data_IF_974538979713
#
_entry.id   IF_974538979713
#
_cell.length_a   1.000
_cell.length_b   1.000
_cell.length_c   1.000
_cell.angle_alpha   90.00
_cell.angle_beta   90.00
_cell.angle_gamma   90.00
#
_symmetry.space_group_name_H-M   'P 1'
#
loop_
_entity.id
_entity.type
_entity.pdbx_description
1 polymer ?
#
# COMPACT_ATOMS: atom_id res chain seq x y z
N UNK A 1 8.50 15.84 35.95
CA UNK A 1 8.70 14.35 34.62
C UNK A 1 9.78 15.57 33.22
N UNK A 2 10.40 15.34 32.96
CA UNK A 2 11.29 16.58 31.82
C UNK A 2 10.21 15.97 30.64
N UNK A 3 9.77 16.65 29.74
CA UNK A 3 8.67 16.57 28.72
C UNK A 3 9.95 16.03 27.79
N UNK A 4 9.52 14.89 26.85
CA UNK A 4 10.28 14.37 26.40
C UNK A 4 11.05 15.11 24.58
N UNK A 5 11.74 14.82 24.05
CA UNK A 5 12.27 15.86 23.35
C UNK A 5 11.19 15.55 21.48
N UNK A 6 11.23 16.72 20.71
CA UNK A 6 10.09 16.55 20.37
C UNK A 6 10.33 15.89 18.90
N UNK A 7 9.28 15.13 18.11
CA UNK A 7 9.75 14.39 17.14
C UNK A 7 9.67 15.24 15.61
N UNK A 8 10.73 14.87 15.28
CA UNK A 8 10.40 15.57 13.24
C UNK A 8 9.55 15.35 12.80
N UNK A 9 8.75 16.40 12.10
CA UNK A 9 7.52 16.15 11.34
C UNK A 9 8.13 16.02 9.82
N UNK A 10 7.44 15.22 9.11
CA UNK A 10 7.39 15.07 7.76
C UNK A 10 6.12 14.88 7.20
N UNK A 11 6.04 15.75 5.99
CA UNK A 11 4.72 16.43 5.42
C UNK A 11 4.17 14.94 4.36
N UNK A 12 3.16 14.58 4.26
CA UNK A 12 2.68 13.60 3.40
C UNK A 12 3.20 13.36 2.32
N UNK A 13 3.45 14.16 1.00
CA UNK A 13 4.22 14.36 -0.20
C UNK A 13 5.84 13.80 -0.01
N UNK A 14 5.89 14.25 1.50
CA UNK A 14 7.76 13.34 1.64
C UNK A 14 7.98 12.22 2.15
N UNK A 15 6.91 11.28 2.67
CA UNK A 15 6.80 10.24 3.13
C UNK A 15 6.22 9.60 1.97
N UNK A 16 5.28 9.62 1.13
CA UNK A 16 5.18 9.17 -0.28
C UNK A 16 6.42 8.96 -1.45
N UNK A 17 7.29 10.10 -1.12
CA UNK A 17 8.28 10.33 -2.24
C UNK A 17 9.42 9.42 -1.83
N UNK A 18 9.44 9.16 -0.16
CA UNK A 18 10.52 8.58 0.25
C UNK A 18 10.36 6.79 0.10
N UNK A 19 8.53 6.49 -0.06
CA UNK A 19 8.26 4.73 0.31
C UNK A 19 8.27 4.54 -1.47
N UNK A 20 7.88 5.91 -2.50
CA UNK A 20 8.06 5.24 -3.82
C UNK A 20 9.63 4.99 -4.30
N UNK A 21 10.27 6.36 -3.82
CA UNK A 21 11.80 6.03 -4.35
C UNK A 21 12.24 4.79 -4.09
N UNK A 22 11.94 4.22 -2.58
CA UNK A 22 12.65 3.01 -1.66
C UNK A 22 11.99 1.75 -2.40
N UNK A 23 10.33 1.48 -3.17
CA UNK A 23 10.26 -0.05 -3.78
C UNK A 23 10.81 0.77 -5.55
N UNK A 24 10.93 1.88 -5.71
CA UNK A 24 11.59 1.98 -7.33
C UNK A 24 12.73 1.41 -7.11
N UNK A 25 13.83 1.61 -6.36
CA UNK A 25 15.15 1.24 -6.58
C UNK A 25 15.71 0.32 -5.66
N UNK A 26 14.16 -0.84 -4.83
CA UNK A 26 14.60 -1.25 -4.21
C UNK A 26 15.36 -1.55 -3.10
N UNK A 27 15.48 -0.23 -1.76
CA UNK A 27 15.81 0.07 -0.70
C UNK A 27 15.95 -0.94 0.11
N UNK A 28 16.83 -1.17 1.22
CA UNK A 28 15.96 -1.56 2.37
C UNK A 28 15.42 -0.22 3.44
N UNK A 29 14.64 -0.34 4.84
CA UNK A 29 14.68 0.44 5.41
C UNK A 29 15.57 1.30 5.84
N UNK A 30 16.67 0.87 5.94
CA UNK A 30 18.15 1.54 6.85
C UNK A 30 18.18 2.22 5.67
N UNK A 31 18.65 2.09 4.35
CA UNK A 31 19.07 2.48 3.02
C UNK A 31 18.09 3.68 2.68
N UNK A 32 17.27 3.60 2.51
CA UNK A 32 16.09 4.94 2.51
C UNK A 32 15.93 5.70 3.24
N UNK A 33 16.12 5.20 4.44
CA UNK A 33 16.40 6.03 5.99
C UNK A 33 17.33 7.31 5.79
N UNK A 34 18.55 6.65 5.57
CA UNK A 34 20.04 7.05 5.14
C UNK A 34 20.39 8.20 4.32
N UNK A 35 19.38 7.66 2.76
CA UNK A 35 19.27 8.66 1.94
C UNK A 35 18.67 9.68 1.94
N UNK A 36 17.48 9.49 2.68
CA UNK A 36 16.46 10.77 3.18
C UNK A 36 16.27 11.87 4.18
N UNK A 37 17.50 11.35 4.89
CA UNK A 37 18.02 11.56 6.15
C UNK A 37 16.37 11.55 7.13
N UNK A 38 16.03 10.38 7.33
CA UNK A 38 14.49 10.07 8.19
C UNK A 38 15.64 9.54 9.26
N UNK A 39 14.75 9.92 10.51
CA UNK A 39 15.57 9.91 11.93
C UNK A 39 15.68 8.73 12.15
N UNK A 40 14.88 7.70 11.75
CA UNK A 40 14.58 6.37 12.28
C UNK A 40 13.95 5.19 11.05
N UNK A 41 14.98 3.88 10.98
CA UNK A 41 14.43 3.28 9.62
C UNK A 41 12.97 2.46 9.69
N UNK A 42 12.46 2.51 11.45
CA UNK A 42 10.82 1.96 12.15
C UNK A 42 9.93 3.37 10.95
N UNK A 43 10.05 4.44 10.85
CA UNK A 43 9.34 5.30 10.40
C UNK A 43 8.87 4.73 9.05
N UNK A 44 10.44 4.29 8.46
CA UNK A 44 9.85 4.11 6.93
C UNK A 44 9.23 2.97 6.88
N UNK A 45 9.40 1.96 7.40
CA UNK A 45 8.66 0.74 7.39
C UNK A 45 7.00 1.01 7.82
N UNK A 46 6.58 2.51 8.93
CA UNK A 46 5.74 2.11 8.89
C UNK A 46 4.83 3.15 7.94
N UNK A 47 5.41 3.91 7.38
CA UNK A 47 4.79 4.20 5.91
C UNK A 47 4.71 3.75 4.88
N UNK A 48 5.78 2.77 4.57
CA UNK A 48 5.54 1.96 3.43
C UNK A 48 3.99 0.83 3.88
N UNK A 49 3.76 0.44 5.63
CA UNK A 49 2.78 -0.53 5.01
C UNK A 49 1.60 0.40 5.36
N UNK A 50 1.49 1.62 5.97
CA UNK A 50 0.54 2.54 5.54
C UNK A 50 -0.21 2.79 3.51
N UNK A 51 1.27 2.81 3.15
CA UNK A 51 0.92 2.82 1.77
C UNK A 51 0.67 1.43 1.50
N UNK A 52 0.90 0.63 1.67
CA UNK A 52 0.29 -0.83 1.11
C UNK A 52 -0.80 -1.05 1.22
N UNK A 53 -1.80 -0.78 2.96
CA UNK A 53 -2.31 -0.58 3.35
C UNK A 53 -3.76 -0.01 2.84
N UNK A 54 -3.06 1.59 3.21
CA UNK A 54 -4.41 2.52 2.46
C UNK A 54 -4.06 3.49 1.81
N UNK A 55 -3.04 2.89 0.73
CA UNK A 55 -2.79 3.68 -0.76
C UNK A 55 -1.95 5.27 0.02
N UNK A 56 -1.52 5.72 -1.12
CA UNK A 56 -0.58 7.00 -1.26
C UNK A 56 -1.49 7.87 -0.35
N UNK A 57 -2.96 8.41 -0.17
CA UNK A 57 -3.85 9.62 0.22
C UNK A 57 -3.37 8.88 2.01
N UNK A 58 -3.26 7.95 2.15
CA UNK A 58 -3.19 7.40 3.88
C UNK A 58 -1.88 7.98 4.02
N UNK A 59 -0.78 8.61 3.84
CA UNK A 59 0.32 9.38 4.31
C UNK A 59 -0.13 10.75 4.76
N UNK A 60 -1.05 10.97 4.03
CA UNK A 60 -1.70 12.28 4.74
C UNK A 60 -2.16 12.63 5.50
N UNK A 61 -2.66 11.54 6.00
CA UNK A 61 -3.47 11.69 7.37
C UNK A 61 -2.99 11.97 8.53
N UNK A 62 -3.29 12.78 9.57
CA UNK A 62 -2.41 13.01 10.70
C UNK A 62 -2.91 12.44 12.14
N UNK A 63 -2.34 10.93 12.22
CA UNK A 63 -2.00 9.73 13.26
C UNK A 63 -1.27 10.73 14.09
N UNK A 64 -0.98 11.47 14.75
CA UNK A 64 -0.31 12.11 16.01
C UNK A 64 -1.47 12.23 16.71
N UNK A 65 -0.96 11.98 17.55
CA UNK A 65 -1.74 12.38 19.34
C UNK A 65 -2.92 11.77 19.35
N UNK A 66 -3.53 11.92 21.05
CA UNK A 66 -4.26 10.96 21.07
C UNK A 66 -5.29 12.13 21.21
N UNK A 67 -6.78 11.19 20.09
CA UNK A 67 -8.15 12.10 20.04
C UNK A 67 -8.69 12.60 21.42
N UNK A 68 -9.31 13.71 21.50
CA UNK A 68 -9.30 14.45 22.84
C UNK A 68 -10.47 16.11 21.87
N UNK A 69 -11.54 15.81 23.02
CA UNK A 69 -12.74 16.94 22.72
C UNK A 69 -12.06 18.22 22.92
N UNK A 70 -11.21 18.45 24.44
CA UNK A 70 -10.79 19.39 24.46
C UNK A 70 -10.08 20.51 22.89
N UNK A 71 -9.10 19.43 22.57
CA UNK A 71 -8.93 20.07 21.89
C UNK A 71 -8.87 19.33 19.98
N UNK A 72 -10.56 19.47 20.12
CA UNK A 72 -11.40 19.41 18.74
C UNK A 72 -10.11 18.84 17.88
N UNK A 73 -9.79 17.59 18.61
CA UNK A 73 -8.70 16.29 17.49
C UNK A 73 -9.73 15.34 17.57
N UNK A 74 -10.57 15.15 16.39
CA UNK A 74 -11.14 14.50 15.78
C UNK A 74 -10.42 13.03 15.05
N UNK A 75 -10.17 11.81 15.72
CA UNK A 75 -9.33 10.85 14.42
C UNK A 75 -10.64 9.99 14.14
N UNK A 76 -10.73 10.21 12.74
CA UNK A 76 -11.35 9.64 11.71
C UNK A 76 -11.18 7.95 12.05
N UNK A 77 -12.04 7.20 12.52
CA UNK A 77 -11.87 5.78 12.43
C UNK A 77 -12.46 5.70 10.95
N UNK A 78 -11.90 4.92 9.96
CA UNK A 78 -12.00 4.16 8.88
C UNK A 78 -13.60 3.93 8.90
N UNK A 79 -14.86 4.04 7.80
CA UNK A 79 -16.28 3.31 8.37
C UNK A 79 -16.17 2.22 7.84
N UNK A 80 -16.51 1.46 8.70
CA UNK A 80 -16.45 -0.45 8.02
C UNK A 80 -17.70 0.20 7.02
N UNK A 81 -17.12 -0.56 5.78
CA UNK A 81 -18.32 -0.32 4.60
C UNK A 81 -19.29 -1.47 5.21
N UNK A 82 -20.51 -0.65 4.29
CA UNK A 82 -21.61 -1.34 4.72
C UNK A 82 -21.29 -3.01 3.82
N UNK A 83 -22.05 -3.54 4.93
CA UNK A 83 -21.43 -5.64 4.60
C UNK A 83 -22.20 -6.00 3.54
N UNK A 84 -23.51 -5.24 3.08
CA UNK A 84 -23.71 -5.63 1.60
C UNK A 84 -22.82 -5.17 0.80
N UNK A 85 -22.33 -3.96 0.56
CA UNK A 85 -21.01 -3.84 -0.53
C UNK A 85 -19.71 -4.78 -0.61
N UNK A 86 -19.39 -4.79 0.85
CA UNK A 86 -18.47 -6.10 1.05
C UNK A 86 -18.80 -7.18 -0.08
N UNK A 87 -19.68 -7.87 0.54
CA UNK A 87 -20.52 -9.28 -0.42
C UNK A 87 -20.54 -9.31 -1.53
N UNK A 88 -21.05 -7.93 -2.23
CA UNK A 88 -21.09 -7.90 -3.58
C UNK A 88 -19.85 -7.06 -4.15
N UNK A 89 -18.41 -6.94 -3.85
CA UNK A 89 -16.89 -6.66 -3.83
C UNK A 89 -16.16 -8.08 -3.79
N UNK A 90 -16.25 -8.71 -3.07
CA UNK A 90 -15.98 -10.27 -2.90
C UNK A 90 -16.45 -11.15 -3.70
N UNK A 91 -17.82 -10.86 -4.55
CA UNK A 91 -17.97 -11.99 -5.70
C UNK A 91 -17.91 -11.32 -6.86
N UNK A 92 -17.73 -10.20 -6.66
CA UNK A 92 -17.18 -9.10 -8.17
C UNK A 92 -15.86 -9.78 -8.47
N UNK A 93 -14.61 -10.07 -7.12
CA UNK A 93 -13.16 -10.57 -6.92
C UNK A 93 -12.97 -11.44 -7.42
N UNK A 94 -13.91 -12.59 -7.03
CA UNK A 94 -14.31 -14.19 -7.21
C UNK A 94 -14.53 -14.27 -9.00
N UNK A 95 -15.32 -13.57 -9.41
CA UNK A 95 -15.82 -13.47 -10.66
C UNK A 95 -14.59 -13.10 -11.63
N UNK A 96 -13.86 -11.69 -11.46
CA UNK A 96 -12.82 -11.57 -12.12
C UNK A 96 -11.48 -12.46 -11.83
N UNK A 97 -11.31 -13.56 -10.77
CA UNK A 97 -10.16 -14.37 -10.77
C UNK A 97 -10.85 -15.28 -11.60
N UNK A 98 -11.76 -15.92 -11.28
CA UNK A 98 -12.43 -16.73 -12.67
C UNK A 98 -12.27 -16.59 -14.01
N UNK A 99 -12.24 -15.03 -14.30
CA UNK A 99 -12.25 -14.67 -15.86
C UNK A 99 -10.71 -14.76 -16.31
N UNK A 100 -9.75 -14.24 -15.30
CA UNK A 100 -8.07 -14.54 -15.06
C UNK A 100 -7.72 -15.36 -15.29
N UNK A 101 -8.70 -16.52 -14.66
CA UNK A 101 -7.36 -17.86 -14.61
C UNK A 101 -8.12 -18.65 -16.22
N UNK A 102 -9.42 -18.26 -16.53
CA UNK A 102 -10.16 -18.49 -17.78
C UNK A 102 -9.15 -17.97 -18.69
N UNK A 103 -8.87 -17.14 -19.18
CA UNK A 103 -8.01 -16.12 -20.05
C UNK A 103 -6.35 -16.61 -19.85
N UNK A 104 -5.72 -17.23 -18.85
CA UNK A 104 -4.32 -17.89 -18.60
C UNK A 104 -4.32 -18.94 -19.33
N UNK A 105 -5.76 -20.04 -19.05
CA UNK A 105 -5.88 -21.60 -19.41
C UNK A 105 -6.11 -21.13 -21.08
N UNK A 106 -6.93 -19.98 -21.63
CA UNK A 106 -7.37 -19.87 -22.99
C UNK A 106 -5.52 -19.96 -23.86
N UNK A 107 -4.87 -18.65 -23.06
CA UNK A 107 -3.73 -18.01 -23.84
C UNK A 107 -2.31 -19.69 -23.79
N UNK A 108 -2.36 -20.32 -22.41
CA UNK A 108 -1.68 -21.76 -23.11
C UNK A 108 -1.99 -22.49 -24.07
N UNK A 109 -3.11 -22.42 -23.91
CA UNK A 109 -3.48 -23.71 -25.39
C UNK A 109 -3.45 -23.17 -26.64
N UNK A 110 -3.40 -22.07 -26.56
CA UNK A 110 -2.88 -21.08 -27.90
C UNK A 110 -1.21 -21.42 -28.17
N UNK A 111 -0.56 -21.16 -27.10
CA UNK A 111 0.77 -21.34 -27.28
C UNK A 111 1.22 -22.44 -27.37
N UNK A 112 0.23 -23.59 -26.82
CA UNK A 112 0.71 -25.40 -26.65
C UNK A 112 0.09 -25.50 -28.80
N UNK A 113 -1.00 -24.86 -29.10
CA UNK A 113 -0.87 -24.68 -30.39
C UNK A 113 -0.23 -24.54 -31.71
N UNK A 114 0.30 -23.21 -31.38
CA UNK A 114 1.23 -22.79 -31.98
C UNK A 114 2.62 -23.15 -31.93
N UNK A 115 3.00 -24.20 -30.56
CA UNK A 115 4.02 -24.75 -30.79
C UNK A 115 3.95 -26.22 -31.68
N UNK A 116 2.97 -26.73 -31.62
CA UNK A 116 2.56 -27.55 -32.18
C UNK A 116 2.77 -27.92 -33.86
N UNK A 117 2.32 -26.48 -34.41
CA UNK A 117 2.22 -26.37 -35.76
C UNK A 117 3.34 -25.93 -36.05
N UNK A 118 4.54 -25.08 -35.47
CA UNK A 118 5.77 -25.03 -35.21
C UNK A 118 6.69 -26.23 -35.71
N UNK A 119 6.13 -27.34 -34.80
CA UNK A 119 7.04 -28.15 -35.11
C UNK A 119 6.91 -29.47 -36.42
N UNK A 120 5.33 -29.29 -36.70
CA UNK A 120 5.04 -29.88 -38.29
C UNK A 120 5.71 -29.23 -39.94
N UNK A 121 5.89 -27.87 -39.59
CA UNK A 121 6.26 -26.82 -40.63
C UNK A 121 7.97 -27.42 -40.67
#
# INVERSE_FOLDING_TARGET
MPKGKAKKRYTGEFKQQVVEAMQTEKLSYSEAARQFHVSDHKSVAQWERIYLEEGPEGLYVERRGRASAASGTQKERNPKLNKKVEEDLIAENQRLRAEVDYLKKLNALVLEEERRDKRRK
#
